data_IF_080649759665
#
_entry.id   IF_080649759665
#
_cell.length_a   1.000
_cell.length_b   1.000
_cell.length_c   1.000
_cell.angle_alpha   90.00
_cell.angle_beta   90.00
_cell.angle_gamma   90.00
#
_symmetry.space_group_name_H-M   'P 1'
#
loop_
_entity.id
_entity.type
_entity.pdbx_description
1 polymer ?
#
# COMPACT_ATOMS: atom_id res chain seq x y z
N UNK A 1 10.84 17.30 -39.80
CA UNK A 1 10.14 16.60 -38.65
C UNK A 1 10.54 16.10 -37.93
N UNK A 2 11.34 16.68 -36.66
CA UNK A 2 11.94 15.99 -35.72
C UNK A 2 10.49 15.06 -34.73
N UNK A 3 10.37 13.63 -34.46
CA UNK A 3 9.55 12.81 -34.16
C UNK A 3 10.11 13.07 -32.35
N UNK A 4 9.07 13.88 -31.56
CA UNK A 4 9.31 13.48 -30.31
C UNK A 4 8.80 12.81 -29.61
N UNK A 5 9.71 11.86 -28.73
CA UNK A 5 9.01 10.28 -28.38
C UNK A 5 7.59 11.03 -27.62
N UNK A 6 6.86 10.32 -28.08
CA UNK A 6 5.58 10.36 -27.54
C UNK A 6 4.80 9.87 -25.89
N UNK A 7 5.91 9.28 -25.19
CA UNK A 7 6.23 8.98 -24.18
C UNK A 7 7.29 8.75 -23.63
N UNK A 8 7.11 9.85 -22.42
CA UNK A 8 8.68 9.20 -21.54
C UNK A 8 8.15 8.03 -20.73
N UNK A 9 9.83 7.44 -20.72
CA UNK A 9 10.03 6.09 -20.62
C UNK A 9 9.56 5.46 -18.64
N UNK A 10 8.72 4.94 -18.34
CA UNK A 10 8.15 5.14 -17.43
C UNK A 10 9.53 4.28 -16.72
N UNK A 11 9.73 4.84 -15.00
CA UNK A 11 10.86 4.15 -14.80
C UNK A 11 10.26 2.97 -14.44
N UNK A 12 11.36 2.14 -15.03
CA UNK A 12 10.75 0.67 -14.29
C UNK A 12 11.10 0.37 -12.64
N UNK A 13 11.06 -1.03 -12.07
CA UNK A 13 10.78 -0.84 -10.74
C UNK A 13 12.49 -1.39 -10.70
N UNK A 14 13.12 -0.14 -9.82
CA UNK A 14 14.71 -0.72 -9.33
C UNK A 14 15.05 -1.85 -9.11
N UNK A 15 16.35 -2.86 -10.03
CA UNK A 15 16.86 -4.01 -9.82
C UNK A 15 17.21 -3.61 -8.16
N UNK A 16 16.42 -4.47 -6.80
CA UNK A 16 17.07 -4.30 -5.92
C UNK A 16 17.87 -5.69 -5.20
N UNK A 17 18.47 -5.95 -4.31
CA UNK A 17 19.29 -7.03 -4.18
C UNK A 17 18.65 -8.28 -3.49
N UNK A 18 18.82 -9.02 -4.62
CA UNK A 18 18.33 -10.87 -4.55
C UNK A 18 17.99 -11.23 -3.06
N UNK A 19 18.90 -11.13 -2.55
CA UNK A 19 19.36 -11.45 -0.77
C UNK A 19 18.13 -10.72 0.15
N UNK A 20 17.50 -9.58 -0.24
CA UNK A 20 16.70 -9.18 0.59
C UNK A 20 15.32 -8.94 0.19
N UNK A 21 15.33 -9.94 -0.84
CA UNK A 21 13.70 -9.91 -1.41
C UNK A 21 13.20 -11.52 -0.55
N UNK A 22 11.78 -11.14 -0.16
CA UNK A 22 11.43 -12.38 0.14
C UNK A 22 11.16 -13.54 -1.07
N UNK A 23 11.32 -14.59 -0.21
CA UNK A 23 11.42 -16.18 -1.21
C UNK A 23 9.86 -16.48 -1.43
N UNK A 24 9.65 -17.15 -2.47
CA UNK A 24 8.33 -17.05 -3.57
C UNK A 24 7.49 -17.85 -2.59
N UNK A 25 8.13 -19.12 -1.85
CA UNK A 25 7.35 -19.47 -0.41
C UNK A 25 6.84 -18.79 0.30
N UNK A 26 7.58 -18.09 0.81
CA UNK A 26 7.34 -17.07 2.00
C UNK A 26 5.88 -15.77 1.54
N UNK A 27 5.99 -15.71 0.29
CA UNK A 27 5.22 -14.97 -0.63
C UNK A 27 3.64 -15.46 -0.92
N UNK A 28 3.60 -16.81 -1.10
CA UNK A 28 2.84 -17.93 -1.80
C UNK A 28 1.90 -18.04 -0.50
N UNK A 29 2.73 -18.21 1.16
CA UNK A 29 2.08 -18.30 2.08
C UNK A 29 1.29 -16.93 2.44
N UNK A 30 2.07 -16.20 2.85
CA UNK A 30 1.85 -15.04 3.15
C UNK A 30 0.84 -14.09 2.38
N UNK A 31 0.19 -14.33 1.22
CA UNK A 31 -0.59 -13.94 0.09
C UNK A 31 -1.97 -14.90 0.67
N UNK A 32 -1.70 -16.22 0.80
CA UNK A 32 -2.73 -17.21 1.49
C UNK A 32 -3.34 -15.86 2.68
N UNK A 33 -2.70 -16.27 3.57
CA UNK A 33 -2.82 -15.38 5.01
C UNK A 33 -3.60 -14.09 4.79
N UNK A 34 -3.05 -13.26 3.84
CA UNK A 34 -3.70 -12.15 3.12
C UNK A 34 -4.92 -11.85 2.81
N UNK A 35 -5.35 -12.93 2.00
CA UNK A 35 -6.88 -13.40 1.46
C UNK A 35 -7.58 -13.77 2.71
N UNK A 36 -7.50 -14.54 3.36
CA UNK A 36 -8.14 -14.48 5.01
C UNK A 36 -8.78 -13.57 5.40
N UNK A 37 -6.99 -13.00 5.75
CA UNK A 37 -7.23 -11.81 6.68
C UNK A 37 -8.60 -10.17 5.60
N UNK A 38 -8.53 -10.57 4.59
CA UNK A 38 -9.78 -9.45 3.52
C UNK A 38 -10.82 -9.92 4.29
N UNK A 39 -11.11 -11.20 4.47
CA UNK A 39 -11.96 -11.96 3.76
C UNK A 39 -13.03 -11.88 4.92
N UNK A 40 -11.89 -12.38 6.17
CA UNK A 40 -12.57 -11.43 7.93
C UNK A 40 -13.10 -10.57 7.98
N UNK A 41 -12.02 -9.52 7.70
CA UNK A 41 -12.58 -7.64 7.14
C UNK A 41 -13.86 -7.50 6.78
N UNK A 42 -13.82 -8.30 5.59
CA UNK A 42 -15.12 -7.88 4.22
C UNK A 42 -16.22 -8.65 5.35
N UNK A 43 -16.35 -9.71 6.26
CA UNK A 43 -17.72 -10.45 6.91
C UNK A 43 -17.61 -9.30 8.30
N UNK A 44 -16.75 -8.90 8.91
CA UNK A 44 -17.01 -7.72 9.86
C UNK A 44 -17.60 -6.07 9.29
N UNK A 45 -16.81 -5.88 7.88
CA UNK A 45 -17.73 -4.24 7.30
C UNK A 45 -18.98 -4.68 7.13
N UNK A 46 -19.34 -6.14 6.50
CA UNK A 46 -20.68 -6.21 6.40
C UNK A 46 -21.65 -6.60 7.84
N UNK A 47 -21.21 -6.99 8.94
CA UNK A 47 -21.95 -7.42 9.51
C UNK A 47 -22.21 -6.25 10.91
N UNK A 48 -21.58 -4.73 10.47
CA UNK A 48 -21.72 -3.50 11.24
C UNK A 48 -22.96 -2.75 11.04
N UNK A 49 -24.05 -3.09 11.55
CA UNK A 49 -24.91 -2.09 11.45
C UNK A 49 -24.23 -0.96 12.18
N UNK A 50 -25.46 0.72 11.11
CA UNK A 50 -24.32 1.49 11.75
C UNK A 50 -24.29 2.27 13.06
N UNK A 51 -23.80 1.65 13.77
CA UNK A 51 -24.00 2.58 15.57
C UNK A 51 -23.02 3.89 15.33
N UNK A 52 -24.02 4.71 15.19
CA UNK A 52 -23.88 5.99 15.34
C UNK A 52 -22.43 6.11 16.96
N UNK A 53 -21.85 6.29 16.71
CA UNK A 53 -20.88 6.64 17.81
C UNK A 53 -19.46 7.01 16.90
N UNK A 54 -19.70 8.73 17.58
CA UNK A 54 -18.72 9.42 17.21
C UNK A 54 -17.85 9.82 16.46
N UNK A 55 -18.26 10.49 15.26
CA UNK A 55 -17.23 11.24 14.12
C UNK A 55 -16.51 12.07 14.96
N UNK A 56 -15.22 11.73 15.01
CA UNK A 56 -14.16 12.97 16.02
C UNK A 56 -13.70 13.54 14.04
N UNK A 57 -14.45 14.61 13.61
CA UNK A 57 -13.59 14.94 12.22
C UNK A 57 -11.88 15.00 12.67
N UNK A 58 -11.47 14.85 12.01
CA UNK A 58 -9.89 15.31 11.52
C UNK A 58 -9.84 16.55 10.90
N UNK A 59 -10.10 17.30 11.73
CA UNK A 59 -10.00 18.92 11.88
C UNK A 59 -8.58 19.36 13.20
N UNK A 60 -7.69 18.30 11.94
CA UNK A 60 -6.39 19.01 12.31
C UNK A 60 -5.87 20.70 12.07
N UNK A 61 -6.10 21.24 12.76
CA UNK A 61 -5.59 22.61 12.87
C UNK A 61 -3.74 22.45 12.22
N UNK A 62 -3.16 23.76 11.75
CA UNK A 62 -2.45 23.69 10.71
C UNK A 62 -0.87 24.03 11.43
N UNK A 63 -0.38 22.81 11.59
CA UNK A 63 1.10 22.77 11.86
C UNK A 63 2.18 21.37 12.55
N UNK A 64 2.88 21.02 11.67
CA UNK A 64 3.80 20.36 11.69
C UNK A 64 3.45 19.16 11.23
N UNK A 65 4.45 18.66 10.07
CA UNK A 65 4.17 17.56 10.08
C UNK A 65 3.65 16.01 9.83
N UNK A 66 2.99 15.46 8.71
CA UNK A 66 2.91 14.24 7.25
C UNK A 66 2.85 13.36 8.03
N UNK A 67 2.32 12.77 9.27
CA UNK A 67 2.23 11.72 9.16
C UNK A 67 1.22 11.25 10.33
N UNK A 68 0.14 10.08 10.34
CA UNK A 68 -0.98 9.91 11.14
C UNK A 68 -0.27 9.45 12.57
N UNK A 69 -0.92 10.66 13.62
CA UNK A 69 -0.55 10.33 14.88
C UNK A 69 -1.13 9.15 15.71
N UNK A 70 -1.63 8.29 14.63
CA UNK A 70 -2.42 7.32 15.45
C UNK A 70 -2.57 6.13 14.55
N UNK A 71 -2.37 4.74 15.28
CA UNK A 71 -2.45 3.50 14.56
C UNK A 71 -3.79 3.37 13.92
N UNK A 72 -4.13 2.53 12.51
CA UNK A 72 -5.38 2.23 12.43
C UNK A 72 -5.95 1.16 12.86
N UNK A 73 -7.50 1.16 13.23
CA UNK A 73 -8.36 0.54 13.69
C UNK A 73 -9.64 0.29 13.17
N UNK A 74 -9.74 -0.84 13.00
CA UNK A 74 -11.09 -1.42 12.31
C UNK A 74 -12.37 -0.60 12.35
N UNK A 75 -12.40 -0.04 13.92
CA UNK A 75 -13.11 0.89 13.22
C UNK A 75 -13.21 2.06 12.72
N UNK A 76 -12.15 2.47 12.68
CA UNK A 76 -11.66 3.76 11.56
C UNK A 76 -11.72 3.25 9.88
N UNK A 77 -11.81 1.71 9.80
CA UNK A 77 -11.84 1.51 8.44
C UNK A 77 -12.93 1.24 7.87
N UNK A 78 -13.62 0.74 8.67
CA UNK A 78 -15.45 0.10 8.44
C UNK A 78 -15.99 1.46 8.67
N UNK A 79 -15.82 2.12 9.34
CA UNK A 79 -16.58 3.77 9.48
C UNK A 79 -16.12 4.35 7.99
N UNK A 80 -15.52 4.36 6.69
CA UNK A 80 -15.10 4.41 5.46
C UNK A 80 -16.11 3.58 4.73
N UNK A 81 -16.79 4.41 3.68
CA UNK A 81 -17.41 3.34 2.28
C UNK A 81 -15.79 3.02 1.72
N UNK A 82 -16.07 2.57 0.87
CA UNK A 82 -15.23 1.86 -0.52
C UNK A 82 -14.62 3.16 -1.57
N UNK A 83 -15.55 4.01 -1.63
CA UNK A 83 -14.58 4.85 -2.45
C UNK A 83 -13.88 5.76 -1.58
N UNK A 84 -14.11 6.13 -0.52
CA UNK A 84 -13.26 6.81 0.79
C UNK A 84 -12.25 6.05 0.86
N UNK A 85 -11.51 5.10 1.18
CA UNK A 85 -10.99 4.12 1.70
C UNK A 85 -10.14 3.86 0.29
N UNK A 86 -10.26 3.72 -0.85
CA UNK A 86 -9.83 3.95 -2.06
C UNK A 86 -8.97 5.51 -2.63
N UNK A 87 -9.79 6.29 -1.96
CA UNK A 87 -9.25 7.61 -2.10
C UNK A 87 -7.83 7.90 -1.48
N UNK A 88 -8.18 7.42 0.29
CA UNK A 88 -7.61 7.40 1.28
C UNK A 88 -6.23 7.22 1.04
N UNK A 89 -6.33 5.61 0.46
CA UNK A 89 -5.12 4.65 0.14
C UNK A 89 -4.22 5.88 -0.99
N UNK A 90 -4.69 6.43 -2.05
CA UNK A 90 -4.45 6.87 -3.26
C UNK A 90 -3.28 8.35 -2.43
N UNK A 91 -4.20 8.74 -1.71
CA UNK A 91 -3.64 10.31 -1.16
C UNK A 91 -2.42 9.59 -0.32
N UNK A 92 -2.60 8.59 0.53
CA UNK A 92 -1.24 7.91 1.10
C UNK A 92 -0.02 7.74 0.18
N UNK A 93 -0.51 6.92 -0.33
CA UNK A 93 0.81 6.44 -1.41
C UNK A 93 1.41 8.30 -2.05
N UNK A 94 0.70 8.84 -2.04
CA UNK A 94 1.44 10.18 -2.63
C UNK A 94 1.56 10.80 -2.13
N UNK A 95 1.64 10.82 -0.65
CA UNK A 95 2.12 11.14 0.68
C UNK A 95 3.99 10.66 1.06
N UNK A 96 3.36 9.35 0.97
CA UNK A 96 4.98 8.47 1.29
C UNK A 96 5.89 8.94 -0.14
N UNK A 97 5.29 8.53 -1.33
CA UNK A 97 6.35 9.29 -2.51
C UNK A 97 7.49 10.16 -2.13
N UNK A 98 7.33 11.46 -1.43
CA UNK A 98 8.06 12.58 -0.50
C UNK A 98 9.11 11.86 -0.07
N UNK A 99 9.10 10.71 0.91
CA UNK A 99 9.85 10.30 1.82
C UNK A 99 10.72 9.29 1.95
N UNK A 100 12.13 9.61 2.36
CA UNK A 100 12.99 8.57 2.19
C UNK A 100 13.26 7.69 2.55
N UNK A 101 12.67 7.30 3.87
CA UNK A 101 12.05 6.24 4.15
C UNK A 101 10.91 5.87 4.45
N UNK A 102 10.28 4.73 5.53
CA UNK A 102 8.96 4.46 5.70
C UNK A 102 8.96 3.96 7.34
N UNK A 103 8.14 4.69 8.02
CA UNK A 103 8.20 4.17 9.69
C UNK A 103 7.09 3.46 9.32
N UNK A 104 6.94 1.95 11.00
CA UNK A 104 6.48 1.41 11.31
C UNK A 104 4.88 1.80 10.86
N UNK A 105 4.18 2.80 11.43
CA UNK A 105 3.06 3.40 11.46
C UNK A 105 2.60 3.76 9.96
N UNK A 106 3.68 4.29 8.90
CA UNK A 106 3.04 4.07 7.52
C UNK A 106 2.90 2.96 7.32
N UNK A 107 3.89 1.95 7.50
CA UNK A 107 3.42 0.66 6.93
C UNK A 107 2.31 0.29 7.42
N UNK A 108 2.06 0.05 8.62
CA UNK A 108 0.91 -0.27 9.09
C UNK A 108 -0.67 0.35 8.22
N UNK A 109 -0.34 1.67 8.02
CA UNK A 109 -2.04 2.41 7.59
C UNK A 109 -1.63 1.88 6.01
N UNK A 110 -0.89 1.47 5.32
CA UNK A 110 -0.69 1.07 3.47
C UNK A 110 -1.49 -0.28 3.99
N UNK A 111 -0.75 -1.18 5.33
CA UNK A 111 -1.27 -2.89 5.00
C UNK A 111 -2.82 -2.34 5.42
N UNK A 112 -3.30 -1.88 6.36
CA UNK A 112 -4.35 -1.68 6.76
C UNK A 112 -5.37 -1.26 5.71
N UNK A 113 -5.31 -0.29 4.83
CA UNK A 113 -5.84 0.29 3.46
C UNK A 113 -5.98 -0.88 2.54
N UNK A 114 -4.79 -1.34 2.46
CA UNK A 114 -4.86 -2.73 1.45
C UNK A 114 -5.78 -4.14 1.48
N UNK A 115 -5.79 -4.27 2.95
CA UNK A 115 -7.21 -5.24 3.59
C UNK A 115 -8.40 -4.69 3.14
N UNK A 116 -8.52 -3.06 3.36
CA UNK A 116 -10.03 -2.91 3.41
C UNK A 116 -10.31 -2.02 2.43
N UNK A 117 -9.42 -2.54 1.04
CA UNK A 117 -9.84 -1.69 -0.05
C UNK A 117 -10.23 -3.00 -0.98
N UNK A 118 -11.84 -2.38 -1.45
CA UNK A 118 -12.41 -3.10 -2.37
C UNK A 118 -11.92 -3.57 -3.73
N UNK A 119 -12.23 -5.07 -4.23
CA UNK A 119 -11.82 -5.51 -5.56
C UNK A 119 -13.14 -6.15 -6.16
N UNK A 120 -13.56 -5.00 -7.60
CA UNK A 120 -12.38 -5.05 -8.60
C UNK A 120 -11.49 -3.62 -8.09
N UNK A 121 -10.24 -3.56 -8.14
CA UNK A 121 -9.87 -2.36 -8.10
C UNK A 121 -10.05 -0.91 -9.46
N UNK A 122 -9.84 -0.03 -9.04
CA UNK A 122 -10.43 1.29 -10.02
C UNK A 122 -8.69 1.38 -10.68
N UNK A 123 -8.28 1.65 -11.94
CA UNK A 123 -7.14 2.23 -12.94
C UNK A 123 -6.26 2.99 -12.11
N UNK A 124 -7.07 3.76 -11.54
CA UNK A 124 -6.37 5.30 -10.47
C UNK A 124 -5.41 4.37 -9.36
N UNK A 125 -6.73 3.38 -8.22
CA UNK A 125 -5.65 2.78 -7.50
C UNK A 125 -4.64 1.75 -7.55
N UNK A 126 -4.82 1.14 -8.97
CA UNK A 126 -4.31 0.13 -9.23
C UNK A 126 -2.82 1.46 -9.94
N UNK A 127 -2.58 2.42 -10.59
CA UNK A 127 -1.91 3.29 -10.89
C UNK A 127 -0.79 3.47 -9.85
N UNK A 128 -1.58 3.97 -8.50
CA UNK A 128 -1.14 4.56 -7.26
C UNK A 128 -0.22 3.20 -6.91
N UNK A 129 -0.88 1.63 -6.73
CA UNK A 129 -0.26 0.48 -6.26
C UNK A 129 1.13 0.34 -6.86
N UNK A 130 1.12 0.51 -8.26
CA UNK A 130 2.41 0.88 -9.19
C UNK A 130 3.83 1.39 -8.53
N UNK A 131 2.56 2.93 -8.21
CA UNK A 131 4.09 4.12 -7.68
C UNK A 131 4.43 3.32 -6.44
N UNK A 132 3.42 3.13 -5.48
CA UNK A 132 4.26 2.31 -3.86
C UNK A 132 4.95 1.33 -4.06
N UNK A 133 4.66 0.12 -5.80
CA UNK A 133 5.45 -0.64 -5.70
C UNK A 133 6.99 0.00 -5.92
N UNK A 134 7.21 0.92 -7.42
CA UNK A 134 8.36 1.57 -7.24
C UNK A 134 8.98 2.07 -5.96
N UNK A 135 8.55 2.66 -5.29
CA UNK A 135 8.70 3.10 -4.10
C UNK A 135 9.28 2.42 -3.31
N UNK A 136 8.55 1.91 -2.34
CA UNK A 136 9.30 0.04 -1.78
C UNK A 136 10.40 -0.05 -2.48
N UNK A 137 10.61 -0.90 -3.70
CA UNK A 137 11.54 -0.81 -4.36
C UNK A 137 13.17 0.08 -4.34
N UNK A 138 12.54 1.34 -4.45
CA UNK A 138 13.72 2.47 -4.37
C UNK A 138 14.37 1.85 -3.09
N UNK A 139 13.69 2.52 -2.03
CA UNK A 139 13.68 2.41 -0.61
C UNK A 139 14.35 1.09 -0.55
N UNK A 140 13.97 0.48 -0.74
CA UNK A 140 14.91 -1.16 -0.65
C UNK A 140 16.19 -1.53 -1.42
N UNK A 141 16.57 -0.96 -2.64
CA UNK A 141 17.80 -0.60 -2.91
C UNK A 141 18.61 0.34 -2.58
N UNK A 142 18.67 0.85 -1.16
CA UNK A 142 19.39 1.67 -0.48
C UNK A 142 19.65 1.00 0.91
N UNK A 143 18.87 -0.16 1.08
CA UNK A 143 19.40 -1.04 2.17
C UNK A 143 20.58 -1.85 2.09
N UNK A 144 21.26 -2.17 2.59
CA UNK A 144 21.67 -3.47 3.10
C UNK A 144 22.38 -4.71 3.97
N UNK A 145 21.06 -4.13 4.80
CA UNK A 145 20.88 -5.39 5.82
C UNK A 145 19.61 -5.88 5.91
N UNK A 146 18.76 -6.81 6.58
CA UNK A 146 18.08 -6.89 6.67
C UNK A 146 17.43 -6.39 7.97
N UNK A 147 16.56 -5.33 7.96
CA UNK A 147 16.11 -4.82 8.92
C UNK A 147 14.28 -4.48 9.26
N UNK A 148 13.82 -4.22 9.93
CA UNK A 148 12.53 -4.24 10.18
C UNK A 148 11.25 -3.34 8.94
N UNK A 149 12.38 -2.58 8.18
CA UNK A 149 11.79 -1.62 7.41
C UNK A 149 11.68 -2.40 5.89
N UNK A 150 13.16 -3.58 6.05
CA UNK A 150 12.86 -4.39 4.86
C UNK A 150 11.58 -5.63 4.73
N UNK A 151 11.20 -5.96 6.22
CA UNK A 151 10.61 -7.17 6.02
C UNK A 151 9.16 -6.11 5.90
N UNK A 152 8.90 -5.17 6.26
CA UNK A 152 7.58 -4.24 5.70
C UNK A 152 7.48 -3.95 4.32
N UNK A 153 8.53 -3.53 3.73
CA UNK A 153 8.52 -3.14 2.74
C UNK A 153 8.58 -4.40 2.01
N UNK A 154 8.57 -5.86 1.80
CA UNK A 154 8.56 -6.66 1.16
C UNK A 154 7.45 -7.31 1.39
N UNK A 155 6.53 -6.69 2.43
CA UNK A 155 4.98 -7.35 2.55
C UNK A 155 4.34 -6.78 2.10
N UNK A 156 4.52 -5.26 1.52
CA UNK A 156 3.80 -4.25 1.00
C UNK A 156 4.09 -4.49 -0.56
N UNK A 157 5.40 -5.01 -1.13
CA UNK A 157 5.52 -5.42 -2.51
C UNK A 157 4.31 -6.23 -2.79
N UNK A 158 4.63 -7.79 -1.87
CA UNK A 158 4.14 -8.61 -1.76
C UNK A 158 2.88 -8.44 -2.38
N UNK A 159 1.88 -7.68 -1.20
CA UNK A 159 0.77 -7.04 -1.79
C UNK A 159 0.43 -6.45 -2.74
N UNK A 160 1.01 -5.59 -3.54
CA UNK A 160 1.25 -4.57 -4.29
C UNK A 160 1.70 -5.17 -5.47
N UNK A 161 2.04 -6.62 -5.73
CA UNK A 161 3.09 -6.85 -6.72
C UNK A 161 2.01 -8.13 -7.46
N UNK A 162 1.68 -8.95 -6.24
CA UNK A 162 1.34 -10.52 -6.18
C UNK A 162 -0.08 -10.58 -6.40
N UNK A 163 -0.68 -9.83 -4.88
CA UNK A 163 -1.77 -10.12 -4.98
C UNK A 163 -2.76 -9.04 -5.67
N UNK A 164 -2.77 -7.97 -5.70
CA UNK A 164 -2.84 -6.76 -6.93
C UNK A 164 -2.58 -6.92 -8.31
N UNK A 165 -1.86 -8.20 -8.51
CA UNK A 165 -1.23 -8.17 -9.61
C UNK A 165 -0.26 -7.43 -10.37
N UNK A 166 0.29 -6.16 -9.47
CA UNK A 166 0.70 -5.00 -10.21
C UNK A 166 2.06 -5.57 -10.74
N UNK A 167 2.71 -6.59 -10.31
CA UNK A 167 3.97 -6.41 -11.06
C UNK A 167 3.69 -6.25 -12.90
N UNK A 168 4.25 -5.25 -13.76
CA UNK A 168 4.60 -5.56 -14.47
C UNK A 168 5.34 -6.82 -15.03
N UNK A 169 4.47 -7.21 -16.38
CA UNK A 169 4.92 -8.75 -17.10
C UNK A 169 6.53 -8.55 -16.90
N UNK A 170 7.38 -8.88 -15.98
CA UNK A 170 8.57 -9.55 -16.35
C UNK A 170 8.80 -10.08 -17.29
N UNK A 171 8.71 -10.31 -18.86
CA UNK A 171 9.02 -11.37 -19.91
C UNK A 171 9.49 -12.52 -19.08
N UNK A 172 9.23 -13.38 -19.37
CA UNK A 172 9.58 -15.09 -19.96
C UNK A 172 10.25 -14.42 -20.83
#
# INVERSE_FOLDING_TARGET
>A
MVQTPYMPEIPGIPMFSPDLRASKVWEDAFITNFSETRQVFSELDNSNEPSISGVKKFSSKPGSSSEPQTEPTLTMLCNMDSVSRAATLRNYIDMIQSLDSLSRNNCLWLFAFCVAVDTPLHAETCASLRSLLRKCATILSTKSEMDDEVVMLNILMAISGRFFGQYEHRYE
#
